data_IF_462700159408
#
_entry.id   IF_462700159408
#
_cell.length_a   1.000
_cell.length_b   1.000
_cell.length_c   1.000
_cell.angle_alpha   90.00
_cell.angle_beta   90.00
_cell.angle_gamma   90.00
#
_symmetry.space_group_name_H-M   'P 1'
#
loop_
_entity.id
_entity.type
_entity.pdbx_description
1 polymer ?
#
# COMPACT_ATOMS: atom_id res chain seq x y z
N UNK A 1 -11.05 8.91 12.33
CA UNK A 1 -12.11 7.91 12.05
C UNK A 1 -12.85 8.03 10.37
N UNK A 2 -12.84 9.58 10.50
CA UNK A 2 -13.83 9.52 9.39
C UNK A 2 -13.66 9.81 7.87
N UNK A 3 -11.99 9.58 7.99
CA UNK A 3 -11.55 10.05 6.68
C UNK A 3 -11.00 8.70 5.88
N UNK A 4 -10.62 7.68 6.48
CA UNK A 4 -11.13 6.79 5.63
C UNK A 4 -12.28 6.18 5.01
N UNK A 5 -13.47 6.85 5.54
CA UNK A 5 -14.88 6.27 4.60
C UNK A 5 -15.00 7.00 3.36
N UNK A 6 -14.26 7.86 2.72
CA UNK A 6 -14.40 8.90 1.82
C UNK A 6 -13.42 8.28 0.88
N UNK A 7 -12.64 8.25 1.20
CA UNK A 7 -11.85 7.65 -0.04
C UNK A 7 -11.70 6.07 -0.10
N UNK A 8 -12.16 5.22 0.65
CA UNK A 8 -12.57 4.29 0.10
C UNK A 8 -14.19 3.72 0.03
N UNK A 9 -15.09 4.43 -0.10
CA UNK A 9 -16.70 4.44 -0.49
C UNK A 9 -16.47 4.13 -2.06
N UNK A 10 -15.64 4.52 -2.78
CA UNK A 10 -15.67 4.29 -4.00
C UNK A 10 -15.27 2.80 -4.63
N UNK A 11 -14.35 2.44 -3.93
CA UNK A 11 -14.03 0.87 -4.42
C UNK A 11 -15.36 -0.17 -3.82
N UNK A 12 -15.52 0.31 -2.59
CA UNK A 12 -17.22 -0.67 -2.05
C UNK A 12 -17.73 -0.58 -3.34
N UNK A 13 -18.30 0.79 -3.43
CA UNK A 13 -19.21 1.03 -4.36
C UNK A 13 -19.23 0.20 -5.87
N UNK A 14 -18.03 0.22 -6.35
CA UNK A 14 -17.90 -0.73 -7.77
C UNK A 14 -18.00 -2.01 -7.45
N UNK A 15 -17.55 -2.60 -6.14
CA UNK A 15 -17.26 -3.84 -6.20
C UNK A 15 -18.93 -4.51 -5.75
N UNK A 16 -19.49 -3.78 -5.11
CA UNK A 16 -20.83 -3.96 -4.91
C UNK A 16 -21.67 -4.12 -6.07
N UNK A 17 -21.54 -3.04 -6.52
CA UNK A 17 -22.14 -3.01 -8.09
C UNK A 17 -21.59 -4.08 -8.90
N UNK A 18 -20.68 -4.50 -9.03
CA UNK A 18 -20.11 -5.82 -9.96
C UNK A 18 -20.47 -7.11 -9.32
N UNK A 19 -20.79 -7.36 -7.85
CA UNK A 19 -21.64 -8.52 -7.28
C UNK A 19 -22.32 -8.41 -7.76
N UNK A 20 -23.26 -7.64 -7.76
CA UNK A 20 -25.17 -6.82 -7.94
C UNK A 20 -25.11 -7.18 -10.00
N UNK A 21 -24.33 -6.73 -10.62
CA UNK A 21 -24.16 -7.20 -12.04
C UNK A 21 -24.13 -8.92 -12.28
N UNK A 22 -23.21 -9.28 -11.28
CA UNK A 22 -22.70 -11.01 -11.39
C UNK A 22 -23.80 -11.45 -10.66
N UNK A 23 -24.25 -11.33 -10.45
CA UNK A 23 -25.86 -12.03 -9.64
C UNK A 23 -27.26 -11.86 -10.73
N UNK A 24 -26.75 -10.73 -11.61
CA UNK A 24 -27.88 -11.11 -12.67
C UNK A 24 -27.10 -11.42 -13.91
N UNK A 25 -26.51 -11.55 -14.17
CA UNK A 25 -25.32 -12.27 -15.36
C UNK A 25 -25.43 -13.89 -14.79
N UNK A 26 -25.25 -14.30 -13.69
CA UNK A 26 -25.40 -15.76 -13.45
C UNK A 26 -26.61 -16.11 -13.16
N UNK A 27 -28.25 -15.65 -12.99
CA UNK A 27 -29.06 -15.49 -12.70
C UNK A 27 -30.22 -15.14 -13.29
N UNK A 28 -30.49 -15.90 -14.46
CA UNK A 28 -31.11 -15.60 -15.53
C UNK A 28 -31.30 -16.73 -16.58
N UNK A 29 -31.62 -17.99 -16.27
CA UNK A 29 -32.90 -18.58 -17.02
C UNK A 29 -33.44 -18.78 -16.20
N UNK A 30 -34.87 -18.00 -16.70
CA UNK A 30 -36.15 -18.71 -16.19
C UNK A 30 -36.46 -20.68 -16.13
N UNK A 31 -36.79 -20.96 -14.83
CA UNK A 31 -37.92 -22.00 -14.76
C UNK A 31 -37.64 -22.48 -13.32
N UNK A 32 -37.48 -21.96 -12.33
CA UNK A 32 -37.69 -22.41 -10.95
C UNK A 32 -38.68 -21.26 -10.30
N UNK A 33 -39.82 -21.88 -9.88
CA UNK A 33 -41.05 -21.70 -9.86
C UNK A 33 -40.63 -21.02 -7.92
N UNK A 34 -40.16 -20.13 -7.61
CA UNK A 34 -39.27 -19.48 -6.70
C UNK A 34 -39.71 -17.92 -6.38
N UNK A 35 -41.35 -17.49 -6.15
CA UNK A 35 -42.07 -16.31 -6.12
C UNK A 35 -40.95 -15.97 -4.62
N UNK A 36 -40.65 -16.75 -3.81
CA UNK A 36 -40.40 -16.34 -2.31
C UNK A 36 -39.30 -15.49 -1.72
N UNK A 37 -38.09 -15.77 -2.24
CA UNK A 37 -36.49 -15.27 -2.24
C UNK A 37 -35.44 -14.39 -2.80
N UNK A 38 -35.90 -13.74 -4.17
CA UNK A 38 -35.00 -12.60 -4.24
C UNK A 38 -34.21 -12.11 -3.74
N UNK A 39 -34.68 -11.50 -2.30
CA UNK A 39 -33.65 -10.97 -0.86
C UNK A 39 -32.25 -11.16 -0.59
N UNK A 40 -32.69 -12.83 -0.62
CA UNK A 40 -31.44 -13.62 0.09
C UNK A 40 -30.59 -13.76 -1.05
N UNK A 41 -30.73 -13.43 -2.35
CA UNK A 41 -29.42 -13.76 -3.06
C UNK A 41 -28.86 -12.46 -3.12
N UNK A 42 -29.74 -11.34 -3.49
CA UNK A 42 -29.05 -9.58 -2.62
C UNK A 42 -28.28 -9.47 -1.17
N UNK A 43 -28.65 -10.12 -0.24
CA UNK A 43 -28.05 -10.42 0.59
C UNK A 43 -26.61 -10.97 0.36
N UNK A 44 -26.44 -12.41 0.24
CA UNK A 44 -25.67 -12.90 -0.23
C UNK A 44 -24.72 -12.14 -1.14
N UNK A 45 -25.07 -11.57 -2.42
CA UNK A 45 -24.10 -11.11 -3.08
C UNK A 45 -23.45 -9.73 -2.70
N UNK A 46 -24.36 -9.13 -1.20
CA UNK A 46 -23.28 -7.92 -1.09
C UNK A 46 -22.73 -8.39 -0.16
N UNK A 47 -22.93 -9.54 0.89
CA UNK A 47 -21.99 -10.15 1.68
C UNK A 47 -20.65 -10.32 1.62
N UNK A 48 -21.04 -10.92 -0.24
CA UNK A 48 -20.04 -11.47 -1.01
C UNK A 48 -18.45 -10.77 -1.38
N UNK A 49 -19.65 -9.46 -1.88
CA UNK A 49 -18.99 -7.94 -2.78
C UNK A 49 -17.94 -7.85 -1.64
N UNK A 50 -19.01 -7.24 -0.10
CA UNK A 50 -17.90 -6.80 1.06
C UNK A 50 -16.74 -7.95 1.45
N UNK A 51 -17.03 -9.15 1.69
CA UNK A 51 -16.08 -9.60 1.69
C UNK A 51 -14.63 -9.80 0.86
N UNK A 52 -15.07 -10.08 -0.45
CA UNK A 52 -13.70 -9.89 -1.80
C UNK A 52 -13.27 -8.49 -1.31
N UNK A 53 -14.24 -7.60 -1.08
CA UNK A 53 -13.33 -6.22 -1.02
C UNK A 53 -12.73 -5.71 0.18
N UNK A 54 -12.92 -6.74 1.62
CA UNK A 54 -11.92 -6.46 2.58
C UNK A 54 -10.83 -7.39 2.45
N UNK A 55 -10.78 -8.95 1.86
CA UNK A 55 -9.68 -9.10 1.21
C UNK A 55 -8.72 -8.73 0.64
N UNK A 56 -9.48 -8.73 -0.75
CA UNK A 56 -8.86 -7.43 -1.71
C UNK A 56 -7.83 -6.10 -0.84
N UNK A 57 -8.48 -5.92 0.10
CA UNK A 57 -7.71 -4.58 1.02
C UNK A 57 -6.31 -5.05 1.80
N UNK A 58 -7.16 -6.18 2.25
CA UNK A 58 -5.83 -6.11 3.01
C UNK A 58 -4.76 -6.70 2.05
N UNK A 59 -4.77 -7.74 0.92
CA UNK A 59 -4.00 -7.69 0.43
C UNK A 59 -3.12 -6.85 -0.46
N UNK A 60 -3.51 -6.02 -1.05
CA UNK A 60 -2.86 -4.87 -1.17
C UNK A 60 -2.24 -4.05 0.09
N UNK A 61 -2.73 -3.69 0.92
CA UNK A 61 -2.02 -3.20 1.97
C UNK A 61 -0.49 -3.95 2.33
N UNK A 62 -0.91 -5.21 2.61
CA UNK A 62 0.81 -6.10 2.47
C UNK A 62 1.13 -6.31 1.36
N UNK A 63 1.03 -5.77 0.26
CA UNK A 63 1.95 -5.74 -0.97
C UNK A 63 2.90 -4.51 -0.96
N UNK A 64 2.02 -3.32 -0.48
CA UNK A 64 2.14 -2.58 0.00
C UNK A 64 3.44 -1.93 0.48
N UNK A 65 3.10 -2.40 2.08
CA UNK A 65 4.02 -2.87 3.26
C UNK A 65 5.65 -3.68 2.26
N UNK A 66 5.36 -4.71 2.16
CA UNK A 66 6.77 -5.39 1.09
C UNK A 66 7.31 -4.51 -0.23
N UNK A 67 7.13 -3.75 -0.62
CA UNK A 67 7.49 -3.04 -1.59
C UNK A 67 8.22 -1.92 -0.92
N UNK A 68 7.52 -1.18 0.18
CA UNK A 68 8.11 -0.26 0.99
C UNK A 68 9.17 -0.68 1.76
N UNK A 69 9.08 -2.06 2.29
CA UNK A 69 10.41 -2.68 3.19
C UNK A 69 11.21 -2.68 2.05
N UNK A 70 11.38 -3.16 0.81
CA UNK A 70 12.18 -3.05 -0.38
C UNK A 70 13.19 -1.62 -0.49
N UNK A 71 11.84 -1.07 -0.18
CA UNK A 71 12.68 0.41 -0.53
C UNK A 71 13.51 1.08 0.58
N UNK A 72 12.89 0.59 1.46
CA UNK A 72 13.63 1.01 3.05
C UNK A 72 14.91 0.09 2.58
N UNK A 73 15.21 -1.14 2.77
CA UNK A 73 16.27 -1.96 2.39
C UNK A 73 17.41 -1.35 1.50
N UNK A 74 16.60 -0.84 0.28
CA UNK A 74 17.63 -0.38 -0.35
C UNK A 74 18.51 1.27 -0.04
N UNK A 75 17.58 1.86 0.63
CA UNK A 75 17.54 3.13 1.23
C UNK A 75 19.04 3.00 2.52
N UNK A 76 18.55 2.23 3.04
CA UNK A 76 19.78 1.60 4.44
C UNK A 76 20.90 1.26 3.54
N UNK A 77 21.08 0.53 2.88
CA UNK A 77 21.90 -0.24 1.90
C UNK A 77 23.26 0.92 1.50
N UNK A 78 22.55 2.14 1.19
CA UNK A 78 23.14 3.11 0.30
C UNK A 78 23.61 4.00 1.47
N UNK A 79 22.80 4.39 1.96
CA UNK A 79 22.94 5.43 3.53
C UNK A 79 24.27 4.63 4.06
N UNK A 80 24.32 3.69 4.22
CA UNK A 80 25.37 3.06 5.12
C UNK A 80 27.07 2.88 4.30
N UNK A 81 26.85 3.02 2.62
CA UNK A 81 28.00 3.15 2.06
C UNK A 81 27.92 4.50 1.97
N UNK A 82 27.38 5.43 2.55
CA UNK A 82 27.47 7.04 2.58
C UNK A 82 27.09 7.87 1.65
N UNK A 83 26.01 7.58 1.12
CA UNK A 83 25.66 8.15 -0.21
C UNK A 83 24.38 9.21 0.82
N UNK A 84 24.47 9.96 0.31
CA UNK A 84 23.58 11.22 0.65
C UNK A 84 22.04 10.57 0.14
N UNK A 85 21.17 11.39 1.23
CA UNK A 85 19.66 10.84 1.23
C UNK A 85 19.55 10.94 -0.32
N UNK A 86 19.38 12.28 -0.61
CA UNK A 86 18.81 12.55 -1.58
C UNK A 86 19.71 12.05 -3.42
N UNK A 87 20.60 11.60 -3.19
CA UNK A 87 21.28 10.95 -4.41
C UNK A 87 21.04 9.27 -4.44
N UNK A 88 20.55 8.57 -2.92
CA UNK A 88 20.00 7.32 -2.63
C UNK A 88 18.52 7.34 -3.18
N UNK A 89 18.20 8.13 -2.68
CA UNK A 89 16.05 8.84 -3.77
C UNK A 89 16.32 8.92 -4.81
N UNK A 90 17.11 9.26 -5.59
CA UNK A 90 17.49 9.45 -7.11
C UNK A 90 17.75 8.39 -7.92
N UNK A 91 18.62 7.43 -7.22
CA UNK A 91 19.06 6.39 -8.07
C UNK A 91 18.21 4.91 -7.34
N UNK A 92 16.94 5.22 -6.67
CA UNK A 92 16.52 4.04 -6.38
C UNK A 92 15.59 3.62 -7.41
N UNK A 93 15.26 4.74 -8.42
CA UNK A 93 14.24 4.43 -9.58
C UNK A 93 14.14 2.60 -9.89
N UNK A 94 15.43 3.09 -10.73
CA UNK A 94 15.79 1.79 -11.62
C UNK A 94 16.46 0.87 -11.24
N UNK A 95 17.15 0.34 -9.89
CA UNK A 95 16.83 -0.90 -9.29
C UNK A 95 15.68 -1.02 -9.25
N UNK A 96 14.92 -0.63 -8.02
CA UNK A 96 13.52 -1.04 -7.38
C UNK A 96 12.54 -1.12 -9.06
N UNK A 97 12.99 -0.60 -10.25
CA UNK A 97 11.93 -1.04 -11.20
C UNK A 97 11.77 -2.09 -11.73
N UNK A 98 13.29 -2.77 -11.79
CA UNK A 98 13.51 -4.06 -12.60
C UNK A 98 13.23 -5.47 -11.25
N UNK A 99 13.32 -4.69 -9.97
CA UNK A 99 12.75 -6.12 -9.10
C UNK A 99 11.56 -6.04 -8.86
N UNK A 100 10.84 -4.89 -9.09
CA UNK A 100 9.33 -5.11 -8.01
C UNK A 100 8.30 -4.72 -9.55
N UNK A 101 8.96 -4.41 -10.67
CA UNK A 101 8.38 -3.85 -12.13
C UNK A 101 7.78 -2.34 -12.27
N UNK A 102 7.79 -1.92 -13.03
CA UNK A 102 7.29 -0.60 -13.65
C UNK A 102 6.12 0.45 -13.21
N UNK A 103 4.97 -1.41 -13.53
CA UNK A 103 3.66 -0.68 -13.00
C UNK A 103 3.40 -0.17 -11.38
N UNK A 104 4.20 -0.59 -10.65
CA UNK A 104 4.33 -0.65 -9.46
C UNK A 104 3.77 0.91 -8.86
N UNK A 105 2.86 1.38 -8.04
CA UNK A 105 2.24 2.52 -7.46
C UNK A 105 4.12 3.22 -7.07
N UNK A 106 4.72 2.09 -6.15
CA UNK A 106 5.93 2.75 -5.48
C UNK A 106 7.07 3.25 -6.59
N UNK A 107 7.23 2.44 -8.08
CA UNK A 107 8.11 2.93 -8.87
C UNK A 107 7.34 4.08 -9.52
N UNK A 108 5.78 4.28 -9.64
CA UNK A 108 5.47 5.77 -10.10
C UNK A 108 5.61 6.88 -9.03
N UNK A 109 5.74 6.83 -7.84
CA UNK A 109 5.66 7.63 -6.92
C UNK A 109 7.71 7.99 -6.81
N UNK A 110 8.16 6.85 -7.00
CA UNK A 110 10.02 7.29 -7.06
C UNK A 110 9.92 7.76 -8.74
N UNK A 111 9.45 7.63 -9.57
CA UNK A 111 9.92 8.57 -10.89
C UNK A 111 9.28 9.97 -10.71
N UNK A 112 8.48 10.11 -9.83
CA UNK A 112 7.56 11.57 -9.44
C UNK A 112 8.44 12.01 -8.69
N UNK A 113 8.65 11.76 -7.54
CA UNK A 113 9.86 12.03 -6.89
C UNK A 113 10.89 12.33 -6.91
N UNK A 114 12.21 11.83 -8.13
CA UNK A 114 12.72 12.07 -9.28
C UNK A 114 12.88 12.83 -9.81
N UNK A 115 12.01 13.24 -10.82
CA UNK A 115 11.07 14.13 -11.54
C UNK A 115 11.83 15.58 -10.81
N UNK A 116 11.14 15.79 -9.50
CA UNK A 116 10.93 16.89 -8.46
C UNK A 116 12.62 17.00 -7.90
N UNK A 117 13.48 16.10 -8.09
CA UNK A 117 14.78 16.49 -7.32
C UNK A 117 15.01 17.24 -9.05
N UNK A 118 14.99 16.69 -10.01
CA UNK A 118 16.00 17.16 -11.31
C UNK A 118 15.32 18.26 -11.17
N UNK A 119 13.97 18.88 -10.74
CA UNK A 119 13.65 20.45 -11.04
C UNK A 119 14.11 21.13 -9.67
N UNK A 120 14.83 21.14 -9.31
CA UNK A 120 15.14 21.49 -7.94
C UNK A 120 14.40 21.89 -6.62
N UNK A 121 13.44 20.98 -6.91
CA UNK A 121 12.05 20.94 -5.79
C UNK A 121 13.10 20.77 -4.45
N UNK A 122 12.54 21.37 -3.19
CA UNK A 122 13.48 21.08 -2.07
C UNK A 122 13.02 19.57 -1.27
N UNK A 123 14.31 18.72 -0.83
CA UNK A 123 13.98 17.64 0.05
C UNK A 123 12.58 16.81 0.43
N UNK A 124 12.24 18.11 1.50
CA UNK A 124 11.13 18.11 2.06
C UNK A 124 9.42 18.43 1.65
N UNK A 125 9.40 19.22 0.49
CA UNK A 125 8.40 19.09 -0.33
C UNK A 125 8.37 17.80 -1.31
N UNK A 126 9.08 17.49 -1.48
CA UNK A 126 9.51 16.64 -2.68
C UNK A 126 9.05 14.94 -1.50
N UNK A 127 9.76 14.89 -0.36
CA UNK A 127 8.92 13.96 0.43
C UNK A 127 7.87 13.53 1.11
N UNK A 128 7.23 14.66 1.09
CA UNK A 128 5.81 15.07 1.28
C UNK A 128 4.80 14.31 0.21
N UNK A 129 5.09 15.34 -1.28
CA UNK A 129 4.72 14.10 -2.34
C UNK A 129 4.74 12.76 -2.53
N UNK A 130 6.00 12.46 -2.30
CA UNK A 130 6.06 11.16 -2.17
C UNK A 130 5.27 10.00 -1.39
N UNK A 131 5.51 10.89 -0.29
CA UNK A 131 3.85 10.14 1.00
C UNK A 131 3.06 10.04 0.61
N UNK A 132 2.24 11.38 0.00
CA UNK A 132 0.92 11.63 -0.35
C UNK A 132 0.73 11.01 -1.05
N UNK A 133 1.56 10.57 -2.62
CA UNK A 133 1.33 9.28 -3.79
C UNK A 133 1.28 8.13 -3.20
N UNK A 134 2.24 7.49 -2.18
CA UNK A 134 2.09 6.44 -1.55
C UNK A 134 0.68 6.68 -1.08
N UNK A 135 0.19 7.16 -0.60
CA UNK A 135 -1.14 6.75 0.64
C UNK A 135 -1.16 5.71 1.46
N UNK A 136 -0.28 5.70 2.52
CA UNK A 136 0.02 4.71 3.07
C UNK A 136 0.75 5.59 4.58
N UNK A 137 0.08 5.33 6.21
CA UNK A 137 0.25 5.92 6.96
C UNK A 137 1.33 6.03 7.38
N UNK A 138 1.83 4.85 7.53
CA UNK A 138 3.47 4.61 7.70
C UNK A 138 4.55 5.51 7.04
N UNK A 139 4.38 5.61 5.74
CA UNK A 139 4.98 6.28 4.97
C UNK A 139 4.60 8.13 5.06
N UNK A 140 3.89 8.50 5.52
CA UNK A 140 3.75 9.98 6.00
C UNK A 140 4.45 10.03 7.11
N UNK A 141 4.28 9.32 7.73
CA UNK A 141 5.08 9.84 9.28
C UNK A 141 6.54 9.66 9.47
N UNK A 142 7.00 8.44 8.54
CA UNK A 142 8.44 8.18 7.73
C UNK A 142 8.72 9.00 7.24
N UNK A 143 8.38 10.07 6.52
CA UNK A 143 9.05 11.13 5.33
C UNK A 143 8.72 12.08 5.96
N UNK A 144 7.94 12.26 6.75
CA UNK A 144 7.81 13.85 7.61
C UNK A 144 8.99 13.74 8.64
N UNK A 145 9.21 12.78 9.15
CA UNK A 145 10.17 12.84 10.31
C UNK A 145 11.81 12.67 9.78
N UNK A 146 12.14 11.75 8.23
CA UNK A 146 12.97 11.91 7.74
C UNK A 146 13.22 13.32 7.19
N UNK A 147 12.46 14.16 7.09
CA UNK A 147 12.33 15.77 6.22
C UNK A 147 13.07 16.34 7.52
N UNK A 148 12.70 16.59 8.56
CA UNK A 148 13.25 16.81 9.43
C UNK A 148 13.98 16.78 10.54
N UNK A 149 14.96 14.97 10.14
CA UNK A 149 15.97 14.66 10.27
C UNK A 149 16.59 15.60 9.49
N UNK A 150 16.66 15.58 8.16
CA UNK A 150 17.49 16.04 7.02
C UNK A 150 17.68 17.13 7.28
N UNK A 151 17.02 18.13 7.51
CA UNK A 151 16.81 19.81 7.61
C UNK A 151 17.93 19.81 9.32
N UNK A 152 17.48 18.80 9.97
CA UNK A 152 18.66 19.10 11.93
C UNK A 152 20.05 17.97 11.27
N UNK A 153 20.17 17.75 10.31
CA UNK A 153 21.95 17.14 10.43
C UNK A 153 21.20 15.53 10.90
N UNK A 154 20.84 15.37 11.16
CA UNK A 154 20.45 13.60 12.26
C UNK A 154 20.83 12.91 11.56
N UNK A 155 20.67 11.64 12.30
CA UNK A 155 21.53 11.08 12.15
C UNK A 155 20.27 9.69 11.49
N UNK A 156 20.20 10.38 10.08
CA UNK A 156 18.93 9.77 8.38
C UNK A 156 19.14 8.01 8.37
N UNK A 157 20.45 7.49 8.79
CA UNK A 157 20.84 5.92 8.49
C UNK A 157 20.15 5.16 9.66
N UNK A 158 20.39 6.01 11.08
CA UNK A 158 20.21 4.82 12.05
C UNK A 158 18.76 4.60 12.16
N UNK A 159 17.74 5.86 11.80
CA UNK A 159 16.18 6.30 11.40
C UNK A 159 16.29 5.21 10.19
N UNK A 160 16.47 5.43 9.33
CA UNK A 160 16.38 4.41 8.16
C UNK A 160 16.58 2.93 8.81
N UNK A 161 17.52 2.43 8.92
CA UNK A 161 17.77 0.96 9.77
C UNK A 161 16.90 0.87 10.60
N UNK A 162 16.41 1.72 11.78
CA UNK A 162 15.80 1.60 12.50
C UNK A 162 14.10 1.10 12.25
N UNK A 163 13.35 1.25 11.26
CA UNK A 163 12.33 1.72 10.52
C UNK A 163 12.01 0.06 9.33
N UNK A 164 13.27 -0.08 8.94
CA UNK A 164 13.40 -1.25 8.22
C UNK A 164 13.06 -2.46 8.86
N UNK A 165 13.99 -2.50 10.34
CA UNK A 165 13.69 -3.50 11.53
C UNK A 165 12.38 -3.72 11.62
N UNK A 166 11.65 -2.20 12.20
CA UNK A 166 10.48 -2.34 12.72
C UNK A 166 9.08 -3.25 11.98
N UNK A 167 9.35 -2.53 10.55
CA UNK A 167 8.45 -3.01 9.49
C UNK A 167 8.51 -4.72 9.52
N UNK A 168 9.66 -4.82 9.21
CA UNK A 168 10.11 -6.46 9.35
C UNK A 168 9.40 -7.18 10.47
N UNK A 169 10.12 -6.58 11.39
CA UNK A 169 9.25 -7.20 12.40
C UNK A 169 7.46 -7.39 12.76
N UNK A 170 7.17 -6.38 12.43
CA UNK A 170 5.76 -5.95 11.89
C UNK A 170 5.00 -7.49 11.17
N UNK A 171 5.95 -7.13 10.21
CA UNK A 171 5.22 -8.53 8.96
C UNK A 171 5.34 -9.96 9.55
N UNK A 172 6.84 -9.89 10.21
CA UNK A 172 6.91 -11.18 11.02
C UNK A 172 5.86 -11.71 12.07
N UNK A 173 5.75 -11.03 12.86
CA UNK A 173 4.45 -11.07 13.41
C UNK A 173 3.09 -11.40 12.83
N UNK A 174 3.27 -10.46 11.98
CA UNK A 174 1.56 -11.05 11.41
C UNK A 174 1.39 -12.22 10.84
N UNK A 175 2.57 -12.44 10.19
CA UNK A 175 2.39 -13.84 9.64
C UNK A 175 2.40 -15.12 10.62
N UNK A 176 3.03 -14.87 11.88
CA UNK A 176 3.38 -15.91 12.52
C UNK A 176 1.88 -16.34 13.22
N UNK A 177 0.90 -14.33 13.74
CA UNK A 177 -0.36 -14.75 14.02
C UNK A 177 -1.09 -15.61 12.86
N UNK A 178 -1.30 -15.42 11.73
CA UNK A 178 -1.92 -15.90 10.86
C UNK A 178 -1.81 -17.46 10.56
N UNK A 179 -0.14 -17.67 10.55
CA UNK A 179 0.10 -19.08 10.74
C UNK A 179 -0.55 -19.94 12.20
N UNK A 180 -0.62 -19.45 12.96
CA UNK A 180 -0.84 -19.95 14.41
C UNK A 180 -2.28 -19.97 14.55
N UNK A 181 -3.07 -19.15 14.04
CA UNK A 181 -4.84 -19.12 13.68
C UNK A 181 -5.00 -20.71 12.43
N UNK A 182 -4.53 -20.72 11.55
CA UNK A 182 -4.66 -21.69 10.50
C UNK A 182 -4.09 -23.17 11.52
N UNK A 183 -3.07 -22.90 12.32
CA UNK A 183 -2.88 -24.29 12.61
C UNK A 183 -3.53 -24.82 14.15
N UNK A 184 -4.13 -24.12 14.52
CA UNK A 184 -5.52 -24.46 16.05
C UNK A 184 -6.95 -24.27 15.29
N UNK A 185 -7.19 -24.83 13.89
CA UNK A 185 -8.55 -25.03 13.11
C UNK A 185 -8.54 -26.64 12.50
#
# INVERSE_FOLDING_TARGET
>A
MKEIFLTHGSVYLRFSILGLILAILLGIPYDLNIIREPVYFIFAALLLGLGFSCLWQSSNQESKKKHYLHFLSYLSGRLSMGVSLERALYESVEPLAKELGQHQLLIRALRSLRSNLNAQMALDDVLQLFSEKMNLPVCTEDMRLLSLMARAGGKIEDFINQRQRSLATQMSIQADVATEYKGKS
#
